data_IF_445134108444
#
_entry.id   IF_445134108444
#
_cell.length_a   1.000
_cell.length_b   1.000
_cell.length_c   1.000
_cell.angle_alpha   90.00
_cell.angle_beta   90.00
_cell.angle_gamma   90.00
#
_symmetry.space_group_name_H-M   'P 1'
#
loop_
_entity.id
_entity.type
_entity.pdbx_description
1 polymer ?
#
# COMPACT_ATOMS: atom_id res chain seq x y z
N UNK A 1 -0.29 -23.29 8.42
CA UNK A 1 0.03 -21.91 7.28
C UNK A 1 1.02 -21.08 7.49
N UNK A 2 1.93 -20.84 6.60
CA UNK A 2 3.28 -20.05 6.80
C UNK A 2 3.13 -18.57 5.97
N UNK A 3 2.61 -17.85 6.73
CA UNK A 3 2.31 -15.99 6.11
C UNK A 3 3.80 -15.52 5.77
N UNK A 4 3.94 -14.92 4.42
CA UNK A 4 4.93 -14.14 4.09
C UNK A 4 4.86 -13.26 3.83
N UNK A 5 5.21 -11.79 4.66
CA UNK A 5 5.02 -10.42 4.97
C UNK A 5 6.76 -9.88 3.87
N UNK A 6 6.18 -9.24 3.04
CA UNK A 6 6.90 -8.19 2.40
C UNK A 6 7.39 -7.00 2.66
N UNK A 7 7.56 -6.33 3.11
CA UNK A 7 7.93 -4.57 3.99
C UNK A 7 9.16 -4.29 2.85
N UNK A 8 8.72 -2.79 2.44
CA UNK A 8 9.78 -1.90 1.99
C UNK A 8 10.43 -1.12 3.57
N UNK A 9 12.07 -1.13 3.01
CA UNK A 9 12.80 -0.96 4.49
C UNK A 9 13.73 0.27 3.72
N UNK A 10 14.79 0.33 4.58
CA UNK A 10 15.55 1.33 4.30
C UNK A 10 17.04 0.91 5.05
N UNK A 11 18.06 0.54 3.68
CA UNK A 11 19.45 -0.40 4.49
C UNK A 11 20.31 1.20 5.34
N UNK A 12 21.29 0.82 6.13
CA UNK A 12 22.33 1.78 6.45
C UNK A 12 22.96 3.27 5.78
N UNK A 13 22.78 2.98 4.39
CA UNK A 13 23.25 4.09 3.31
C UNK A 13 21.43 5.09 2.59
N UNK A 14 21.09 4.41 3.49
CA UNK A 14 19.39 5.24 3.06
C UNK A 14 18.89 4.47 1.72
N UNK A 15 19.11 3.46 0.83
CA UNK A 15 18.83 3.28 -0.19
C UNK A 15 17.27 1.99 0.52
N UNK A 16 15.92 2.73 -0.68
CA UNK A 16 15.13 0.96 -0.56
C UNK A 16 15.38 -0.38 -0.92
N UNK A 17 15.50 -0.96 0.45
CA UNK A 17 15.56 -2.46 0.33
C UNK A 17 13.93 -2.85 0.54
N UNK A 18 13.99 -4.59 0.18
CA UNK A 18 12.82 -4.89 0.63
C UNK A 18 12.72 -6.25 1.83
N UNK A 19 12.48 -6.12 2.82
CA UNK A 19 12.69 -7.33 4.01
C UNK A 19 11.23 -8.64 3.80
N UNK A 20 11.65 -9.38 3.44
CA UNK A 20 10.20 -10.76 3.61
C UNK A 20 10.71 -11.55 4.50
N UNK A 21 9.30 -11.53 5.83
CA UNK A 21 9.67 -12.23 6.80
C UNK A 21 8.58 -13.39 6.74
N UNK A 22 8.87 -14.16 8.03
CA UNK A 22 7.88 -15.44 7.62
C UNK A 22 8.41 -16.52 9.10
N UNK A 23 7.61 -16.25 10.08
CA UNK A 23 7.75 -16.67 11.68
C UNK A 23 9.11 -15.88 12.19
N UNK A 24 10.20 -16.84 12.49
CA UNK A 24 11.02 -17.02 12.60
C UNK A 24 12.33 -16.24 11.40
N UNK A 25 11.71 -16.38 10.41
CA UNK A 25 12.94 -16.26 9.44
C UNK A 25 12.65 -15.07 8.41
N UNK A 26 13.92 -14.18 8.13
CA UNK A 26 13.79 -13.14 7.38
C UNK A 26 14.81 -12.95 6.55
N UNK A 27 14.53 -12.38 5.18
CA UNK A 27 15.76 -11.79 4.51
C UNK A 27 15.58 -10.53 4.28
N UNK A 28 16.28 -10.35 3.04
CA UNK A 28 16.75 -8.64 2.90
C UNK A 28 17.14 -9.08 1.25
N UNK A 29 16.47 -7.94 0.42
CA UNK A 29 16.83 -7.88 -1.10
C UNK A 29 16.80 -6.52 -1.54
N UNK A 30 17.11 -6.76 -2.65
CA UNK A 30 17.32 -4.81 -3.71
C UNK A 30 15.41 -4.59 -3.78
N UNK A 31 15.06 -6.09 -4.54
CA UNK A 31 13.50 -6.13 -5.09
C UNK A 31 12.63 -6.95 -3.94
N UNK A 32 11.75 -6.66 -4.27
CA UNK A 32 10.77 -7.51 -3.27
C UNK A 32 10.78 -9.10 -3.60
N UNK A 33 11.09 -9.29 -4.78
CA UNK A 33 11.11 -10.25 -5.72
C UNK A 33 12.61 -11.44 -5.42
N UNK A 34 13.44 -10.23 -5.00
CA UNK A 34 15.24 -10.59 -4.50
C UNK A 34 14.65 -11.18 -2.81
N UNK A 35 14.13 -10.90 -2.39
CA UNK A 35 13.85 -10.55 -0.77
C UNK A 35 13.35 -11.95 -0.80
N UNK A 36 12.06 -11.85 -1.50
CA UNK A 36 11.40 -13.31 -1.27
C UNK A 36 12.14 -15.04 -1.83
N UNK A 37 12.78 -14.49 -2.84
CA UNK A 37 13.73 -15.99 -3.56
C UNK A 37 14.92 -15.84 -2.61
N UNK A 38 15.52 -14.85 -1.37
CA UNK A 38 16.38 -15.59 -0.44
C UNK A 38 15.46 -16.10 0.77
N UNK A 39 14.46 -15.50 1.28
CA UNK A 39 13.79 -16.10 1.94
C UNK A 39 13.06 -17.74 1.79
N UNK A 40 12.78 -17.63 0.53
CA UNK A 40 12.42 -19.55 0.01
C UNK A 40 13.51 -20.12 -0.20
N UNK A 41 14.79 -19.51 -0.41
CA UNK A 41 15.73 -20.53 0.15
C UNK A 41 16.33 -20.96 1.41
N UNK A 42 15.69 -20.45 2.38
CA UNK A 42 15.87 -20.73 3.78
C UNK A 42 15.33 -21.98 4.03
N UNK A 43 13.94 -21.80 3.26
CA UNK A 43 12.86 -22.54 3.96
C UNK A 43 12.69 -24.17 3.84
N UNK A 44 13.49 -24.13 2.46
CA UNK A 44 13.35 -25.67 2.05
C UNK A 44 11.98 -26.02 1.27
N UNK A 45 12.56 -26.55 0.24
CA UNK A 45 11.50 -27.12 -0.83
C UNK A 45 9.92 -27.41 -0.15
N UNK A 46 9.01 -26.86 -1.16
CA UNK A 46 7.29 -27.16 -1.46
C UNK A 46 6.74 -26.50 -0.02
N UNK A 47 6.91 -25.38 0.06
CA UNK A 47 5.88 -24.49 0.84
C UNK A 47 4.60 -23.75 0.03
N UNK A 48 3.75 -23.61 -0.29
CA UNK A 48 2.81 -23.57 -0.91
C UNK A 48 2.95 -21.73 -0.22
N UNK A 49 2.91 -20.71 -0.74
CA UNK A 49 3.61 -19.24 -0.25
C UNK A 49 2.25 -18.86 -0.94
N UNK A 50 1.17 -18.16 0.26
CA UNK A 50 0.14 -17.42 0.18
C UNK A 50 0.96 -15.77 0.02
N UNK A 51 0.86 -15.04 -0.99
CA UNK A 51 0.97 -13.68 -1.75
C UNK A 51 -0.22 -13.32 -0.80
N UNK A 52 -1.14 -12.56 0.03
CA UNK A 52 -1.31 -11.67 0.30
C UNK A 52 -1.33 -9.99 0.26
N UNK A 53 -2.02 -9.68 -1.60
CA UNK A 53 -2.05 -8.41 -1.92
C UNK A 53 -3.15 -8.14 -1.37
N UNK A 54 -3.05 -6.93 -0.50
CA UNK A 54 -4.24 -5.98 0.09
C UNK A 54 -4.50 -5.41 -1.55
N UNK A 55 -5.25 -5.31 -1.77
CA UNK A 55 -6.26 -4.06 -2.60
C UNK A 55 -6.85 -3.07 -2.02
N UNK A 56 -6.22 -1.97 -2.11
CA UNK A 56 -6.73 -1.18 -1.26
C UNK A 56 -8.11 -0.51 -1.75
N UNK A 57 -9.22 -1.35 -0.58
CA UNK A 57 -10.54 -1.25 -0.51
C UNK A 57 -10.77 0.14 0.04
N UNK A 58 -12.08 0.62 0.23
CA UNK A 58 -12.72 0.99 1.68
C UNK A 58 -12.63 0.57 2.57
N UNK A 59 -12.08 1.57 3.34
CA UNK A 59 -11.57 0.90 4.78
C UNK A 59 -12.32 2.13 6.12
N UNK A 60 -11.97 1.87 7.55
CA UNK A 60 -12.84 2.87 8.40
C UNK A 60 -11.63 4.48 8.47
N UNK A 61 -11.15 4.53 7.46
CA UNK A 61 -10.19 5.75 7.60
C UNK A 61 -10.54 6.30 6.40
N UNK A 62 -10.74 5.74 4.98
CA UNK A 62 -11.52 5.73 4.32
C UNK A 62 -12.81 5.22 3.60
N UNK A 63 -13.68 6.05 3.91
CA UNK A 63 -15.48 4.84 3.95
C UNK A 63 -15.43 4.78 1.94
N UNK A 64 -16.11 3.38 1.61
CA UNK A 64 -16.74 3.34 0.41
C UNK A 64 -17.52 4.69 -0.36
N UNK A 65 -18.31 5.45 0.57
CA UNK A 65 -19.16 6.32 -0.05
C UNK A 65 -18.10 8.06 -0.93
N UNK A 66 -17.05 7.77 0.20
CA UNK A 66 -15.96 8.55 -0.24
C UNK A 66 -14.98 8.39 -1.24
N UNK A 67 -14.90 7.29 -1.10
CA UNK A 67 -13.88 6.45 -2.74
C UNK A 67 -14.57 6.48 -3.63
N UNK A 68 -15.82 6.18 -3.90
CA UNK A 68 -17.09 6.64 -5.07
C UNK A 68 -17.20 7.70 -5.31
N UNK A 69 -17.46 8.55 -4.28
CA UNK A 69 -17.18 9.95 -4.54
C UNK A 69 -15.81 10.88 -5.50
N UNK A 70 -14.83 9.91 -4.78
CA UNK A 70 -13.90 10.44 -5.36
C UNK A 70 -12.78 9.63 -6.51
N UNK A 71 -14.10 8.48 -7.04
CA UNK A 71 -13.45 8.03 -8.30
C UNK A 71 -14.41 8.66 -9.45
N UNK A 72 -15.84 9.11 -8.83
CA UNK A 72 -16.53 10.17 -9.61
C UNK A 72 -15.86 11.06 -10.29
N UNK A 73 -15.16 12.19 -9.40
CA UNK A 73 -14.54 13.11 -9.47
C UNK A 73 -13.38 13.45 -10.51
N UNK A 74 -12.22 12.25 -10.02
CA UNK A 74 -11.20 11.90 -11.14
C UNK A 74 -11.82 11.84 -12.45
N UNK A 75 -12.49 10.51 -12.53
CA UNK A 75 -13.27 10.37 -13.95
C UNK A 75 -13.80 12.09 -14.24
N UNK A 76 -14.56 12.72 -13.81
CA UNK A 76 -14.63 13.93 -14.66
C UNK A 76 -13.28 14.74 -14.40
N UNK A 77 -12.39 14.63 -14.02
CA UNK A 77 -11.59 15.91 -13.90
C UNK A 77 -10.49 15.03 -14.96
N UNK A 78 -10.87 14.07 -15.14
CA UNK A 78 -9.67 13.39 -16.26
C UNK A 78 -10.52 13.74 -17.59
N UNK A 79 -11.69 13.67 -17.68
CA UNK A 79 -12.17 13.85 -18.98
C UNK A 79 -12.37 15.41 -19.45
N UNK A 80 -12.34 16.22 -18.26
CA UNK A 80 -12.55 18.12 -18.53
C UNK A 80 -10.98 18.50 -19.59
N UNK A 81 -9.65 17.61 -18.40
CA UNK A 81 -8.24 17.64 -18.90
C UNK A 81 -8.33 17.15 -20.27
N UNK A 82 -8.46 16.23 -20.79
CA UNK A 82 -8.44 15.39 -21.88
C UNK A 82 -8.74 16.72 -22.47
N UNK A 83 -9.95 17.36 -22.41
CA UNK A 83 -10.48 18.25 -23.51
C UNK A 83 -10.03 19.54 -23.39
N UNK A 84 -8.96 19.80 -22.67
CA UNK A 84 -8.13 20.99 -22.40
C UNK A 84 -9.12 22.00 -21.57
N UNK A 85 -10.42 21.42 -20.77
CA UNK A 85 -10.71 21.80 -19.85
C UNK A 85 -11.12 21.37 -18.24
N UNK A 86 -11.13 22.58 -17.59
CA UNK A 86 -10.96 22.48 -16.21
C UNK A 86 -12.48 22.44 -15.71
N UNK A 87 -12.49 21.22 -14.68
CA UNK A 87 -13.75 21.35 -13.70
C UNK A 87 -14.11 22.59 -12.95
N UNK A 88 -15.44 23.00 -12.65
CA UNK A 88 -15.70 24.01 -12.08
C UNK A 88 -15.13 23.81 -10.35
N UNK A 89 -14.75 25.26 -9.63
CA UNK A 89 -14.46 25.74 -8.66
C UNK A 89 -14.77 24.55 -7.55
N UNK A 90 -16.06 24.60 -7.22
CA UNK A 90 -16.61 23.48 -6.37
C UNK A 90 -16.19 22.25 -6.25
N UNK A 91 -16.19 21.84 -7.44
CA UNK A 91 -16.11 20.02 -7.67
C UNK A 91 -14.59 19.88 -7.89
N UNK A 92 -13.52 21.15 -7.62
CA UNK A 92 -11.93 20.90 -7.55
C UNK A 92 -11.86 21.39 -6.23
N UNK A 93 -12.39 22.21 -5.47
CA UNK A 93 -12.46 21.95 -4.32
C UNK A 93 -12.75 20.88 -3.32
N UNK A 94 -13.89 20.23 -4.03
CA UNK A 94 -14.63 19.15 -3.59
C UNK A 94 -13.08 17.78 -3.40
N UNK A 95 -12.54 17.88 -4.72
CA UNK A 95 -12.11 16.48 -5.11
C UNK A 95 -10.78 16.95 -4.19
N UNK A 96 -10.05 18.44 -3.90
CA UNK A 96 -8.81 18.46 -3.06
C UNK A 96 -9.11 17.68 -1.62
N UNK A 97 -10.27 18.01 -1.33
CA UNK A 97 -10.56 18.11 0.00
C UNK A 97 -10.89 16.43 0.25
N UNK A 98 -11.41 15.35 -0.88
CA UNK A 98 -11.18 14.04 -0.84
C UNK A 98 -10.05 13.59 -0.91
N UNK A 99 -9.06 14.22 -1.73
CA UNK A 99 -7.49 13.79 -2.41
C UNK A 99 -6.82 13.82 -0.60
N UNK A 100 -6.72 14.95 -0.11
CA UNK A 100 -6.50 15.06 1.52
C UNK A 100 -7.16 14.06 2.36
N UNK A 101 -7.98 14.05 2.70
CA UNK A 101 -8.97 13.17 3.59
C UNK A 101 -8.42 11.64 3.20
N UNK A 102 -8.04 11.06 1.77
CA UNK A 102 -7.40 10.10 1.37
C UNK A 102 -6.34 9.75 1.71
N UNK A 103 -4.94 10.67 1.80
CA UNK A 103 -3.87 10.99 2.00
C UNK A 103 -4.05 10.89 4.05
N UNK A 104 -4.44 11.06 4.06
CA UNK A 104 -4.95 11.12 5.87
C UNK A 104 -4.86 9.77 5.94
N UNK A 105 -6.11 8.93 5.30
CA UNK A 105 -6.26 7.70 5.60
C UNK A 105 -4.83 6.83 5.19
N UNK A 106 -4.22 7.03 4.13
CA UNK A 106 -3.69 6.19 4.18
C UNK A 106 -2.24 6.24 5.06
N UNK A 107 -2.05 7.46 5.36
CA UNK A 107 -1.10 7.67 6.47
C UNK A 107 -1.36 7.04 8.10
N UNK A 108 -2.52 6.62 8.20
CA UNK A 108 -2.87 5.99 9.02
C UNK A 108 -3.25 4.73 9.53
N UNK A 109 -3.06 4.19 8.00
CA UNK A 109 -3.08 2.87 7.63
C UNK A 109 -1.35 2.44 8.18
N UNK A 110 -0.85 3.09 7.38
CA UNK A 110 0.58 2.63 7.45
C UNK A 110 1.13 2.85 9.14
N UNK A 111 0.21 3.74 9.97
CA UNK A 111 0.69 3.88 11.16
C UNK A 111 0.26 2.43 11.83
N UNK A 112 -1.13 2.16 11.52
CA UNK A 112 -1.83 0.60 12.27
C UNK A 112 -0.90 -0.34 11.66
N UNK A 113 -0.45 -0.76 10.40
CA UNK A 113 0.33 -1.89 9.66
C UNK A 113 1.55 -1.68 10.40
N UNK A 114 1.98 -0.85 10.81
CA UNK A 114 3.57 -0.47 11.63
C UNK A 114 3.75 -0.89 13.18
N UNK A 115 2.08 -0.62 13.80
CA UNK A 115 1.99 -0.56 15.35
C UNK A 115 1.59 -2.42 15.28
N UNK A 116 1.22 -3.05 14.21
CA UNK A 116 0.81 -4.87 14.25
C UNK A 116 2.27 -5.56 14.07
N UNK A 117 3.02 -5.04 13.03
CA UNK A 117 4.45 -5.72 13.06
C UNK A 117 5.00 -5.67 14.29
N UNK A 118 5.01 -3.87 14.98
CA UNK A 118 6.03 -4.08 16.46
C UNK A 118 5.48 -4.76 17.61
N UNK A 119 4.16 -5.50 17.17
CA UNK A 119 3.01 -6.23 18.76
C UNK A 119 3.58 -7.73 18.19
N UNK A 120 3.90 -8.29 17.15
CA UNK A 120 4.06 -9.33 17.02
C UNK A 120 5.40 -9.78 17.68
N UNK A 121 5.08 -10.91 18.57
CA UNK A 121 6.66 -10.95 19.35
C UNK A 121 7.71 -12.39 18.71
#
# INVERSE_FOLDING_TARGET
MTTVAILPSRDESGRRTYRAISGDKQSVGRTAGEALDALTAELADDFPAMLLIQSVGPDRFFGAAQQQRLAELMALWHNANDQGLTITQDLQSELDGLVAAELKAATARSAEVLSQINSEP
#
